data_IF_098912820301
#
_entry.id   IF_098912820301
#
_cell.length_a   1.000
_cell.length_b   1.000
_cell.length_c   1.000
_cell.angle_alpha   90.00
_cell.angle_beta   90.00
_cell.angle_gamma   90.00
#
_symmetry.space_group_name_H-M   'P 1'
#
loop_
_entity.id
_entity.type
_entity.pdbx_description
1 polymer ?
#
# COMPACT_ATOMS: atom_id res chain seq x y z
N UNK A 1 3.90 -4.49 -6.18
CA UNK A 1 2.67 -4.06 -6.25
C UNK A 1 1.52 -4.95 -5.60
N UNK A 2 1.67 -5.92 -5.00
CA UNK A 2 0.62 -6.72 -4.85
C UNK A 2 -0.16 -6.55 -3.16
N UNK A 3 0.69 -6.13 -2.57
CA UNK A 3 0.53 -5.51 -1.04
C UNK A 3 -0.32 -4.32 -1.02
N UNK A 4 -0.24 -3.14 -1.84
CA UNK A 4 -0.64 -2.07 -1.79
C UNK A 4 -2.11 -2.36 -2.43
N UNK A 5 -1.96 -2.86 -3.80
CA UNK A 5 -3.58 -3.05 -4.47
C UNK A 5 -4.64 -4.35 -3.21
N UNK A 6 -4.22 -5.25 -2.58
CA UNK A 6 -4.95 -6.23 -1.37
C UNK A 6 -5.16 -4.71 -0.42
N UNK A 7 -4.37 -4.03 0.19
CA UNK A 7 -4.82 -3.52 1.19
C UNK A 7 -5.88 -2.27 0.76
N UNK A 8 -5.86 -1.50 -0.71
CA UNK A 8 -6.52 -0.68 -1.09
C UNK A 8 -8.21 -0.71 -1.32
N UNK A 9 -8.24 -2.84 -1.64
CA UNK A 9 -8.95 -3.61 -1.79
C UNK A 9 -10.15 -3.76 -0.39
N UNK A 10 -8.90 -3.88 0.36
CA UNK A 10 -9.79 -4.40 1.63
C UNK A 10 -10.03 -3.11 2.76
N UNK A 11 -9.28 -1.82 2.14
CA UNK A 11 -10.22 -0.48 2.80
C UNK A 11 -11.07 0.19 1.94
N UNK A 12 -11.28 -0.42 1.04
CA UNK A 12 -12.92 -0.23 0.24
C UNK A 12 -13.81 -0.71 0.99
N UNK A 13 -13.89 -2.18 1.59
CA UNK A 13 -14.62 -2.78 2.53
C UNK A 13 -14.81 -2.63 3.63
N UNK A 14 -13.77 -1.96 4.16
CA UNK A 14 -13.71 -1.48 5.45
C UNK A 14 -14.62 0.08 5.53
N UNK A 15 -14.58 0.26 4.38
CA UNK A 15 -15.25 1.93 4.13
C UNK A 15 -16.87 1.57 4.83
N UNK A 16 -17.31 0.00 4.25
CA UNK A 16 -19.03 0.22 4.31
C UNK A 16 -19.17 -0.38 5.83
N UNK A 17 -17.91 -0.56 7.05
CA UNK A 17 -18.28 -1.48 8.11
C UNK A 17 -18.14 -0.55 9.43
N UNK A 18 -19.17 -1.15 10.72
CA UNK A 18 -19.14 -0.23 11.71
C UNK A 18 -17.59 -0.56 12.13
N UNK A 19 -17.42 0.48 13.12
CA UNK A 19 -16.01 0.21 13.68
C UNK A 19 -15.76 -0.65 14.13
N UNK A 20 -16.12 -1.23 15.35
CA UNK A 20 -16.10 -2.75 16.00
C UNK A 20 -15.38 -3.56 14.85
N UNK A 21 -16.40 -3.64 13.57
CA UNK A 21 -15.96 -4.84 12.86
C UNK A 21 -14.86 -4.55 12.23
N UNK A 22 -14.60 -3.49 11.49
CA UNK A 22 -13.20 -2.71 11.17
C UNK A 22 -11.79 -3.11 12.48
N UNK A 23 -12.34 -3.25 13.24
CA UNK A 23 -10.69 -3.40 13.90
C UNK A 23 -10.91 -4.46 13.77
N UNK A 24 -12.11 -5.81 13.26
CA UNK A 24 -11.76 -7.39 13.50
C UNK A 24 -10.91 -7.82 12.21
N UNK A 25 -11.45 -7.17 11.31
CA UNK A 25 -11.11 -7.05 9.89
C UNK A 25 -9.58 -6.93 9.80
N UNK A 26 -9.22 -5.74 10.03
CA UNK A 26 -7.51 -5.27 10.19
C UNK A 26 -6.94 -6.37 10.88
N UNK A 27 -7.22 -6.92 11.61
CA UNK A 27 -6.45 -7.63 12.48
C UNK A 27 -6.72 -9.00 11.93
N UNK A 28 -7.24 -9.55 11.51
CA UNK A 28 -7.82 -10.83 10.35
C UNK A 28 -6.58 -10.45 8.93
N UNK A 29 -6.79 -9.19 8.86
CA UNK A 29 -6.36 -9.21 7.06
C UNK A 29 -4.78 -8.80 7.75
N UNK A 30 -3.99 -8.00 8.73
CA UNK A 30 -2.92 -8.28 9.07
C UNK A 30 -2.42 -9.85 9.30
N UNK A 31 -2.89 -10.66 9.94
CA UNK A 31 -2.32 -11.99 10.70
C UNK A 31 -2.56 -13.03 9.26
N UNK A 32 -3.23 -12.85 8.37
CA UNK A 32 -3.65 -14.18 7.38
C UNK A 32 -2.95 -13.50 5.88
N UNK A 33 -3.08 -11.97 5.72
CA UNK A 33 -2.24 -11.32 4.43
C UNK A 33 -1.52 -10.79 4.65
N UNK A 34 -1.07 -9.58 3.87
CA UNK A 34 0.28 -8.63 3.83
C UNK A 34 -0.67 -7.21 3.87
N UNK A 35 -1.45 -7.03 4.45
CA UNK A 35 -2.13 -6.21 5.35
C UNK A 35 -1.28 -4.58 5.23
N UNK A 36 -1.45 -4.01 5.12
CA UNK A 36 -0.65 -2.87 5.39
C UNK A 36 -1.86 -1.18 5.25
N UNK A 37 -1.70 -0.44 6.56
CA UNK A 37 -2.37 0.49 6.79
C UNK A 37 -2.09 1.84 5.48
N UNK A 38 -3.18 2.83 5.02
CA UNK A 38 -2.97 3.57 4.26
C UNK A 38 -1.58 4.72 4.83
N UNK A 39 -1.17 4.92 6.01
CA UNK A 39 -0.64 5.56 6.60
C UNK A 39 0.82 5.12 6.02
N UNK A 40 0.95 3.55 6.31
CA UNK A 40 2.47 2.77 5.88
C UNK A 40 2.18 2.89 4.77
N UNK A 41 1.64 2.83 3.55
CA UNK A 41 1.97 2.69 2.13
C UNK A 41 2.27 4.24 1.72
N UNK A 42 2.04 5.28 2.52
CA UNK A 42 2.64 6.52 2.44
C UNK A 42 4.07 6.86 2.76
N UNK A 43 4.39 6.30 4.09
CA UNK A 43 5.65 6.46 4.69
C UNK A 43 6.76 5.15 3.64
N UNK A 44 6.01 4.19 3.06
CA UNK A 44 6.60 3.55 2.24
C UNK A 44 7.08 4.10 1.02
N UNK A 45 6.34 4.92 0.69
CA UNK A 45 6.24 5.49 -0.59
C UNK A 45 7.61 7.33 -0.69
N UNK A 46 7.22 7.68 0.84
CA UNK A 46 8.21 8.53 1.02
C UNK A 46 9.56 7.69 1.20
N UNK A 47 9.66 7.02 1.69
CA UNK A 47 11.06 6.71 1.61
C UNK A 47 11.87 5.40 0.72
N UNK A 48 10.63 5.03 -0.36
CA UNK A 48 11.52 5.36 -1.62
C UNK A 48 12.00 6.50 -2.28
N UNK A 49 11.11 7.33 -2.25
CA UNK A 49 11.71 8.41 -2.85
C UNK A 49 12.74 9.62 -2.12
N UNK A 50 13.09 9.07 -1.24
CA UNK A 50 14.45 9.54 -0.44
C UNK A 50 15.45 8.64 -0.89
N UNK A 51 15.10 7.31 -1.03
CA UNK A 51 16.49 6.26 -1.69
C UNK A 51 16.55 6.67 -3.23
N UNK A 52 15.73 7.51 -3.82
CA UNK A 52 16.14 7.38 -5.10
C UNK A 52 15.22 6.73 -6.06
N UNK A 53 14.12 5.92 -5.60
CA UNK A 53 13.49 4.75 -5.83
C UNK A 53 11.98 5.59 -6.69
N UNK A 54 11.45 5.27 -7.43
CA UNK A 54 10.29 5.91 -7.93
C UNK A 54 9.17 5.24 -6.96
N UNK A 55 8.29 6.23 -7.00
CA UNK A 55 6.90 5.46 -5.72
C UNK A 55 6.19 3.93 -5.94
N UNK A 56 6.41 3.27 -6.97
CA UNK A 56 6.49 2.21 -7.00
C UNK A 56 7.68 1.02 -6.35
N UNK A 57 8.91 1.72 -5.69
CA UNK A 57 9.79 1.03 -4.88
C UNK A 57 10.64 0.08 -6.46
N UNK A 58 10.89 0.63 -7.14
CA UNK A 58 11.95 0.85 -8.50
C UNK A 58 13.25 1.63 -8.48
N UNK A 59 13.94 1.53 -9.62
CA UNK A 59 14.42 2.84 -9.83
C UNK A 59 13.85 3.03 -10.92
N UNK A 60 13.93 4.51 -11.45
CA UNK A 60 12.88 5.01 -12.06
C UNK A 60 13.23 4.75 -13.47
N UNK A 61 14.42 4.32 -13.63
CA UNK A 61 14.75 4.69 -15.38
C UNK A 61 14.59 2.93 -15.79
N UNK A 62 14.21 2.16 -14.72
CA UNK A 62 13.72 0.75 -14.45
C UNK A 62 12.14 0.13 -14.73
N UNK A 63 11.71 1.12 -14.39
CA UNK A 63 9.91 1.36 -13.90
C UNK A 63 9.25 0.95 -15.52
N UNK A 64 8.46 -0.37 -15.70
CA UNK A 64 7.58 -0.11 -16.50
C UNK A 64 6.66 0.66 -16.45
N UNK A 65 6.24 1.63 -15.74
CA UNK A 65 5.29 2.46 -15.95
C UNK A 65 6.29 3.77 -16.24
N UNK A 66 7.45 4.18 -16.72
CA UNK A 66 7.59 5.17 -17.20
C UNK A 66 8.16 6.26 -16.00
N UNK A 67 8.64 5.60 -15.02
CA UNK A 67 8.73 6.92 -13.83
C UNK A 67 10.19 7.69 -14.27
N UNK A 68 11.02 7.07 -15.15
CA UNK A 68 12.22 7.73 -15.24
C UNK A 68 11.93 8.45 -16.50
N UNK A 69 10.95 9.30 -17.20
CA UNK A 69 10.83 9.55 -18.13
C UNK A 69 10.36 11.11 -18.00
N UNK A 70 10.74 11.41 -16.57
CA UNK A 70 10.10 12.86 -16.04
C UNK A 70 11.02 14.28 -16.22
#
# INVERSE_FOLDING_TARGET
MYQRNLSTAIDGYLSELTQEDKIKVIQLARAEFDYISPEEITEAIRQNQEDGYCSHGLDPNCCPLGCGDI
#
